data_IF_214993580750
#
_entry.id   IF_214993580750
#
_cell.length_a   1.000
_cell.length_b   1.000
_cell.length_c   1.000
_cell.angle_alpha   90.00
_cell.angle_beta   90.00
_cell.angle_gamma   90.00
#
_symmetry.space_group_name_H-M   'P 1'
#
loop_
_entity.id
_entity.type
_entity.pdbx_description
1 polymer ?
#
# COMPACT_ATOMS: atom_id res chain seq x y z
N UNK A 1 67.92 -23.80 34.83
CA UNK A 1 67.04 -24.02 33.98
C UNK A 1 66.49 -23.25 33.41
N UNK A 2 66.53 -22.42 31.98
CA UNK A 2 65.99 -21.39 31.55
C UNK A 2 64.66 -21.90 30.06
N UNK A 3 63.97 -22.15 30.55
CA UNK A 3 62.25 -22.65 29.69
C UNK A 3 62.08 -21.35 28.94
N UNK A 4 62.52 -21.29 27.59
CA UNK A 4 62.00 -20.53 26.96
C UNK A 4 60.79 -20.67 26.15
N UNK A 5 59.40 -19.73 26.80
CA UNK A 5 58.33 -19.68 26.05
C UNK A 5 57.83 -19.43 24.91
N UNK A 6 57.97 -20.22 23.44
CA UNK A 6 57.93 -19.91 21.69
C UNK A 6 55.84 -19.53 22.08
N UNK A 7 56.12 -17.87 21.27
CA UNK A 7 54.77 -17.78 21.44
C UNK A 7 54.35 -17.91 20.15
N UNK A 8 53.28 -18.63 19.80
CA UNK A 8 52.80 -18.80 18.44
C UNK A 8 51.76 -17.40 17.74
N UNK A 9 51.95 -16.61 17.62
CA UNK A 9 51.20 -15.55 17.02
C UNK A 9 50.76 -16.23 15.68
N UNK A 10 48.93 -16.62 16.55
CA UNK A 10 47.98 -16.78 15.32
C UNK A 10 47.69 -15.47 14.27
N UNK A 11 47.97 -15.00 13.77
CA UNK A 11 47.02 -14.16 12.83
C UNK A 11 45.98 -14.66 12.07
N UNK A 12 45.03 -14.02 13.08
CA UNK A 12 43.41 -14.08 12.65
C UNK A 12 43.44 -13.42 11.55
N UNK A 13 43.06 -13.59 10.34
CA UNK A 13 42.71 -12.72 9.42
C UNK A 13 41.13 -12.50 9.46
N UNK A 14 41.36 -11.03 9.79
CA UNK A 14 39.78 -10.73 10.01
C UNK A 14 39.37 -10.64 8.39
N UNK A 15 39.02 -11.96 7.61
CA UNK A 15 38.18 -11.18 6.50
C UNK A 15 36.90 -10.22 6.46
N UNK A 16 37.56 -9.19 5.99
CA UNK A 16 35.80 -8.07 6.02
C UNK A 16 34.88 -8.38 5.31
N UNK A 17 33.63 -9.46 5.92
CA UNK A 17 32.36 -9.58 5.74
C UNK A 17 31.63 -8.27 5.44
N UNK A 18 32.03 -7.43 4.36
CA UNK A 18 31.25 -6.95 2.96
C UNK A 18 29.77 -7.55 3.68
N UNK A 19 29.13 -7.18 4.23
CA UNK A 19 27.63 -7.49 4.33
C UNK A 19 27.20 -6.85 2.99
N UNK A 20 26.78 -7.82 1.93
CA UNK A 20 26.08 -7.41 1.04
C UNK A 20 24.59 -7.22 0.95
N UNK A 21 24.39 -6.31 1.32
CA UNK A 21 23.11 -5.92 2.02
C UNK A 21 22.07 -6.05 0.31
N UNK A 22 22.21 -7.00 0.11
CA UNK A 22 21.18 -7.47 -1.09
C UNK A 22 20.11 -5.96 -1.29
N UNK A 23 20.10 -5.11 -2.43
CA UNK A 23 19.31 -4.53 -2.56
C UNK A 23 17.84 -5.03 -1.84
N UNK A 24 16.90 -4.27 -1.71
CA UNK A 24 15.46 -4.49 -1.72
C UNK A 24 15.15 -3.99 -3.12
N UNK A 25 14.29 -5.10 -4.08
CA UNK A 25 13.81 -4.99 -5.23
C UNK A 25 13.12 -3.40 -5.51
N UNK A 26 12.96 -2.40 -4.33
CA UNK A 26 12.65 -1.03 -4.12
C UNK A 26 13.86 -0.33 -4.22
N UNK A 27 14.91 -0.45 -4.62
CA UNK A 27 16.14 0.74 -4.53
C UNK A 27 15.88 1.25 -5.54
N UNK A 28 15.19 2.58 -5.57
CA UNK A 28 15.68 3.72 -6.62
C UNK A 28 17.05 4.33 -6.56
N UNK A 29 17.95 3.85 -6.89
CA UNK A 29 18.99 4.86 -7.32
C UNK A 29 18.12 4.82 -8.10
N UNK A 30 19.22 6.49 -8.72
CA UNK A 30 19.05 7.46 -9.81
C UNK A 30 19.79 6.22 -11.31
N UNK A 31 19.07 5.67 -11.82
CA UNK A 31 19.10 5.02 -13.53
C UNK A 31 19.87 6.87 -14.12
N UNK A 32 21.08 6.63 -14.47
CA UNK A 32 22.11 6.97 -15.69
C UNK A 32 20.70 7.71 -17.16
N UNK A 33 20.60 9.07 -17.13
CA UNK A 33 20.04 9.86 -17.88
C UNK A 33 20.07 9.47 -19.42
N UNK A 34 19.53 8.42 -19.81
CA UNK A 34 19.72 8.04 -21.89
C UNK A 34 18.62 9.35 -21.91
N UNK A 35 19.32 10.16 -23.04
CA UNK A 35 18.30 11.28 -23.47
C UNK A 35 17.73 10.68 -24.69
N UNK A 36 16.14 10.66 -24.00
CA UNK A 36 15.21 10.30 -25.01
C UNK A 36 14.46 11.76 -25.34
N UNK A 37 14.25 11.39 -26.66
CA UNK A 37 13.25 13.23 -26.89
C UNK A 37 12.22 13.35 -26.64
N UNK A 38 11.84 14.55 -26.24
CA UNK A 38 10.56 14.62 -25.72
C UNK A 38 9.21 14.30 -26.55
N UNK A 39 8.14 13.33 -26.43
CA UNK A 39 7.18 12.66 -27.21
C UNK A 39 6.69 14.12 -27.68
N UNK A 40 6.24 14.40 -28.76
CA UNK A 40 5.24 15.55 -29.33
C UNK A 40 3.91 15.36 -28.93
N UNK A 41 3.53 16.36 -28.59
CA UNK A 41 1.90 16.12 -28.25
C UNK A 41 1.05 15.91 -29.24
N UNK A 42 0.58 14.49 -29.71
CA UNK A 42 -0.47 14.06 -30.57
C UNK A 42 -1.99 14.45 -30.35
N UNK A 43 -2.65 15.62 -30.84
CA UNK A 43 -4.05 16.04 -30.99
C UNK A 43 -4.35 14.40 -31.46
N UNK A 44 -4.95 13.82 -30.68
CA UNK A 44 -5.71 12.75 -31.63
C UNK A 44 -6.73 12.38 -31.07
N UNK A 45 -8.23 13.04 -31.52
CA UNK A 45 -9.51 12.53 -31.35
C UNK A 45 -9.92 11.20 -30.00
N UNK A 46 -10.75 11.85 -29.65
CA UNK A 46 -11.32 10.96 -28.28
C UNK A 46 -11.87 10.02 -28.97
N UNK A 47 -10.97 9.03 -29.22
CA UNK A 47 -11.22 7.71 -29.07
C UNK A 47 -12.02 7.12 -28.10
N UNK A 48 -13.16 6.52 -27.68
CA UNK A 48 -13.81 5.86 -26.68
C UNK A 48 -12.50 4.94 -25.97
N UNK A 49 -12.17 5.14 -24.84
CA UNK A 49 -11.14 3.86 -24.25
C UNK A 49 -12.27 3.08 -23.77
N UNK A 50 -12.20 2.22 -24.74
CA UNK A 50 -12.48 0.57 -24.51
C UNK A 50 -11.67 -0.26 -23.63
N UNK A 51 -12.14 0.44 -21.95
CA UNK A 51 -11.02 -0.02 -21.20
C UNK A 51 -10.83 -1.45 -20.88
N UNK A 52 -9.47 -1.48 -21.20
CA UNK A 52 -9.07 -3.23 -21.03
C UNK A 52 -10.22 -4.11 -19.68
N UNK A 53 -10.40 -4.79 -20.07
CA UNK A 53 -11.94 -5.63 -19.04
C UNK A 53 -10.61 -5.54 -17.36
N UNK A 54 -9.54 -5.45 -16.92
CA UNK A 54 -8.90 -5.63 -16.11
C UNK A 54 -8.32 -4.27 -15.55
N UNK A 55 -8.96 -3.52 -15.71
CA UNK A 55 -8.53 -1.93 -15.39
C UNK A 55 -9.88 -1.55 -15.36
N UNK A 56 -9.62 -0.13 -14.09
CA UNK A 56 -10.71 1.06 -13.50
C UNK A 56 -9.93 2.23 -13.84
N UNK A 57 -10.12 2.84 -14.17
CA UNK A 57 -10.09 4.83 -14.50
C UNK A 57 -10.47 5.31 -13.60
N UNK A 58 -10.14 6.03 -12.42
CA UNK A 58 -10.67 6.92 -11.54
C UNK A 58 -10.89 8.21 -12.62
N UNK A 59 -11.91 8.82 -12.37
CA UNK A 59 -12.37 10.33 -13.61
C UNK A 59 -12.00 11.31 -12.58
N UNK A 60 -11.43 11.37 -11.10
CA UNK A 60 -10.85 12.36 -10.16
C UNK A 60 -9.89 12.88 -10.63
N UNK A 61 -8.69 11.99 -11.23
CA UNK A 61 -7.50 12.36 -11.44
C UNK A 61 -7.12 11.52 -12.68
N UNK A 62 -8.15 10.47 -13.17
CA UNK A 62 -7.41 10.30 -14.49
C UNK A 62 -6.90 8.65 -14.13
N UNK A 63 -6.24 8.67 -12.79
CA UNK A 63 -5.44 7.19 -12.61
C UNK A 63 -6.44 5.89 -13.57
N UNK A 64 -5.37 5.22 -13.78
CA UNK A 64 -5.60 3.79 -14.06
C UNK A 64 -4.91 2.72 -13.13
N UNK A 65 -6.32 1.86 -12.59
CA UNK A 65 -5.74 1.04 -11.52
C UNK A 65 -6.10 -0.85 -12.18
N UNK A 66 -5.18 -1.36 -11.97
CA UNK A 66 -5.66 -2.88 -12.86
C UNK A 66 -6.31 -3.45 -11.72
N UNK A 67 -6.85 -4.21 -12.10
CA UNK A 67 -8.02 -4.95 -11.44
C UNK A 67 -7.96 -6.38 -11.37
N UNK A 68 -8.22 -7.55 -9.96
CA UNK A 68 -8.69 -9.06 -9.97
C UNK A 68 -10.00 -9.30 -9.44
N UNK A 69 -10.30 -10.22 -10.07
CA UNK A 69 -11.56 -10.75 -9.66
C UNK A 69 -11.23 -11.78 -8.86
N UNK A 70 -12.11 -11.74 -7.31
CA UNK A 70 -11.59 -12.74 -6.96
C UNK A 70 -13.32 -13.20 -5.51
N UNK A 71 -13.63 -14.33 -5.64
CA UNK A 71 -14.84 -15.07 -5.62
C UNK A 71 -15.99 -14.31 -5.83
N UNK A 72 -15.83 -14.06 -7.08
CA UNK A 72 -16.73 -12.87 -7.84
C UNK A 72 -16.98 -11.20 -7.38
N UNK A 73 -16.22 -10.52 -6.72
CA UNK A 73 -15.59 -9.18 -5.98
C UNK A 73 -14.53 -8.79 -7.18
N UNK A 74 -14.89 -7.98 -7.81
CA UNK A 74 -13.63 -6.93 -8.35
C UNK A 74 -12.58 -6.05 -7.90
N UNK A 75 -11.35 -6.71 -7.25
CA UNK A 75 -10.64 -5.57 -6.30
C UNK A 75 -9.51 -5.11 -7.10
N UNK A 76 -9.50 -3.58 -6.77
CA UNK A 76 -8.05 -3.31 -7.54
C UNK A 76 -6.96 -3.86 -7.34
N UNK A 77 -6.02 -4.28 -7.71
CA UNK A 77 -4.84 -4.87 -7.74
C UNK A 77 -3.77 -4.19 -7.11
N UNK A 78 -3.57 -2.64 -7.07
CA UNK A 78 -3.04 -1.74 -6.69
C UNK A 78 -3.78 -1.16 -5.59
N UNK A 79 -2.95 -0.19 -4.92
CA UNK A 79 -2.97 0.65 -3.66
C UNK A 79 -3.71 1.74 -4.43
N UNK A 80 -5.09 2.66 -3.92
CA UNK A 80 -5.22 3.59 -4.04
C UNK A 80 -4.15 4.91 -3.75
N UNK A 81 -4.19 5.66 -4.96
CA UNK A 81 -3.43 6.68 -4.78
C UNK A 81 -3.99 8.32 -5.51
N UNK A 82 -4.89 8.33 -5.24
CA UNK A 82 -5.47 9.35 -4.90
C UNK A 82 -5.02 10.50 -3.98
N UNK A 83 -4.71 11.71 -4.29
CA UNK A 83 -3.88 12.80 -3.66
C UNK A 83 -4.78 13.47 -3.09
N UNK A 84 -5.02 13.48 -1.83
CA UNK A 84 -5.85 14.63 -0.79
C UNK A 84 -5.04 15.43 0.19
N UNK A 85 -5.58 16.36 1.01
CA UNK A 85 -5.07 16.48 2.15
C UNK A 85 -5.00 16.07 3.56
N UNK A 86 -5.21 14.54 3.44
CA UNK A 86 -5.15 13.81 4.45
C UNK A 86 -5.02 11.82 3.97
N UNK A 87 -4.09 12.94 2.54
CA UNK A 87 -2.98 11.58 2.21
C UNK A 87 -1.57 11.88 2.64
N UNK A 88 -0.70 10.82 2.54
CA UNK A 88 0.27 10.80 3.04
C UNK A 88 1.26 9.59 2.49
N UNK A 89 2.70 9.87 1.65
CA UNK A 89 3.36 9.41 0.73
C UNK A 89 3.95 8.70 1.92
N UNK A 90 4.62 7.54 1.87
CA UNK A 90 5.62 6.77 2.81
C UNK A 90 6.89 7.98 2.68
N UNK A 91 7.16 8.29 3.81
CA UNK A 91 8.69 9.43 3.55
C UNK A 91 8.62 10.27 2.45
N UNK A 92 8.41 10.45 1.43
CA UNK A 92 8.70 10.86 0.41
C UNK A 92 7.48 10.69 -0.90
N UNK A 93 7.16 12.06 -1.69
CA UNK A 93 6.44 11.60 -3.07
C UNK A 93 6.73 10.66 -3.72
N UNK A 94 8.15 9.88 -3.76
CA UNK A 94 8.53 9.22 -4.86
C UNK A 94 7.80 7.80 -4.66
N UNK A 95 7.38 7.45 -3.45
CA UNK A 95 6.95 6.10 -2.77
C UNK A 95 5.76 5.78 -3.76
N UNK A 96 4.85 6.75 -3.37
CA UNK A 96 3.43 6.91 -3.91
C UNK A 96 3.15 6.50 -5.33
N UNK A 97 4.12 6.94 -6.34
CA UNK A 97 3.89 6.54 -7.62
C UNK A 97 3.76 4.51 -7.48
N UNK A 98 4.46 4.38 -6.50
CA UNK A 98 5.26 3.11 -6.94
C UNK A 98 4.11 1.58 -6.13
N UNK A 99 3.65 2.80 -4.76
CA UNK A 99 2.84 1.76 -3.77
C UNK A 99 1.62 2.31 -3.15
N UNK A 100 1.21 3.47 -3.73
CA UNK A 100 0.22 4.55 -3.54
C UNK A 100 0.60 4.98 -2.20
N UNK A 101 -0.67 5.66 -1.87
CA UNK A 101 -0.87 6.71 -0.72
C UNK A 101 -1.68 6.12 0.99
N UNK A 102 -1.27 6.26 1.78
CA UNK A 102 -1.58 6.25 3.53
C UNK A 102 -2.61 7.04 3.55
N UNK A 103 -3.98 6.65 3.89
CA UNK A 103 -5.12 7.00 4.46
C UNK A 103 -5.27 7.26 5.46
N UNK A 104 -5.98 8.51 6.48
CA UNK A 104 -6.43 8.20 7.66
C UNK A 104 -7.91 7.50 7.48
N UNK A 105 -8.40 6.94 8.79
CA UNK A 105 -9.81 6.12 8.23
C UNK A 105 -10.79 6.61 7.97
N UNK A 106 -11.13 8.03 8.26
CA UNK A 106 -12.42 8.87 8.08
C UNK A 106 -12.10 9.47 6.69
N UNK A 107 -10.78 9.47 5.96
CA UNK A 107 -10.69 10.10 4.73
C UNK A 107 -11.13 8.48 3.80
N UNK A 108 -10.54 7.75 4.17
CA UNK A 108 -10.56 6.07 3.89
C UNK A 108 -11.74 5.79 3.35
N UNK A 109 -13.03 6.26 4.45
CA UNK A 109 -14.67 6.38 3.85
C UNK A 109 -15.41 6.65 2.57
N UNK A 110 -14.46 7.59 2.21
CA UNK A 110 -15.14 8.09 0.86
C UNK A 110 -13.76 8.43 -0.11
N UNK A 111 -12.78 7.56 0.07
CA UNK A 111 -11.36 7.97 -0.74
C UNK A 111 -11.43 6.97 -1.85
N UNK A 112 -12.32 6.01 -2.12
CA UNK A 112 -12.26 5.06 -3.13
C UNK A 112 -13.28 6.01 -4.36
N UNK A 113 -13.16 6.29 -5.63
CA UNK A 113 -13.57 6.54 -6.52
C UNK A 113 -15.15 6.38 -7.05
N UNK A 114 -15.53 6.90 -7.14
CA UNK A 114 -16.89 6.52 -7.93
C UNK A 114 -17.33 5.25 -8.87
N UNK A 115 -18.10 4.78 -7.87
CA UNK A 115 -18.28 3.05 -8.58
C UNK A 115 -17.30 2.08 -7.64
N UNK A 116 -16.93 2.45 -6.85
CA UNK A 116 -16.14 1.87 -6.22
C UNK A 116 -16.32 2.08 -4.81
N UNK A 117 -15.99 1.10 -3.35
CA UNK A 117 -16.12 1.50 -1.87
C UNK A 117 -15.43 0.40 -1.02
N UNK A 118 -14.75 1.54 -0.29
CA UNK A 118 -13.82 0.70 0.95
C UNK A 118 -14.56 -0.54 0.90
N UNK A 119 -13.44 -1.69 1.46
CA UNK A 119 -13.91 -3.47 1.78
C UNK A 119 -13.93 -3.67 3.10
N UNK A 120 -15.25 -4.28 3.21
CA UNK A 120 -15.26 -4.47 4.63
C UNK A 120 -14.85 -5.71 5.51
N UNK A 121 -14.95 -5.61 6.62
CA UNK A 121 -13.95 -7.30 7.05
C UNK A 121 -14.45 -8.41 6.60
N UNK A 122 -15.56 -8.74 6.26
CA UNK A 122 -15.96 -9.74 5.49
C UNK A 122 -15.68 -10.26 4.00
N UNK A 123 -15.61 -8.75 3.24
CA UNK A 123 -15.02 -8.89 2.15
C UNK A 123 -13.20 -9.03 2.20
N UNK A 124 -12.57 -8.37 3.31
CA UNK A 124 -11.26 -8.87 3.47
C UNK A 124 -10.65 -10.37 3.84
N UNK A 125 -12.01 -10.94 4.92
CA UNK A 125 -11.57 -12.24 5.40
C UNK A 125 -11.30 -13.07 4.07
N UNK A 126 -12.94 -12.91 3.58
CA UNK A 126 -12.76 -13.89 2.09
C UNK A 126 -12.25 -13.50 1.15
N UNK A 127 -11.27 -12.41 0.49
CA UNK A 127 -10.42 -12.08 -0.25
C UNK A 127 -9.03 -12.71 -0.15
N UNK A 128 -8.42 -12.47 1.55
CA UNK A 128 -7.34 -13.38 1.83
C UNK A 128 -7.55 -15.19 1.95
N UNK A 129 -8.50 -15.52 1.71
CA UNK A 129 -8.52 -16.89 1.34
C UNK A 129 -8.04 -17.40 -0.03
N UNK A 130 -7.63 -16.19 -1.00
CA UNK A 130 -7.04 -16.60 -2.13
C UNK A 130 -5.47 -15.91 -2.22
N UNK A 131 -4.91 -16.68 -2.47
CA UNK A 131 -3.05 -16.42 -2.93
C UNK A 131 -3.09 -15.97 -3.40
N UNK A 132 -3.85 -15.91 -4.58
CA UNK A 132 -3.86 -15.15 -6.23
C UNK A 132 -4.12 -13.30 -5.77
N UNK A 133 -4.76 -13.13 -4.63
CA UNK A 133 -5.09 -11.90 -4.05
C UNK A 133 -4.13 -11.73 -3.01
N UNK A 134 -4.07 -12.08 -1.90
CA UNK A 134 -2.67 -11.80 -1.64
C UNK A 134 -1.30 -11.50 -2.64
N UNK A 135 -1.20 -12.18 -3.15
CA UNK A 135 0.14 -11.29 -4.15
C UNK A 135 0.15 -10.33 -4.63
N UNK A 136 -0.89 -9.50 -4.45
CA UNK A 136 -1.03 -7.75 -5.32
C UNK A 136 -1.10 -6.87 -4.19
N UNK A 137 -0.62 -7.74 -2.77
CA UNK A 137 -0.96 -6.62 -1.69
C UNK A 137 0.63 -6.44 -1.77
N UNK A 138 0.68 -4.85 -1.44
CA UNK A 138 2.20 -4.37 -0.87
C UNK A 138 2.27 -4.18 0.78
N UNK A 139 3.46 -4.24 0.81
CA UNK A 139 4.36 -3.81 2.23
C UNK A 139 4.37 -2.88 2.52
N UNK A 140 3.44 -1.75 2.38
CA UNK A 140 3.85 0.00 2.38
C UNK A 140 4.38 0.61 3.69
N UNK A 141 4.05 -0.51 4.83
CA UNK A 141 3.91 0.41 6.30
C UNK A 141 2.74 0.71 6.68
N UNK A 142 2.92 1.76 7.95
CA UNK A 142 1.74 2.98 7.81
C UNK A 142 2.53 4.06 8.38
N UNK A 143 1.37 5.35 8.91
CA UNK A 143 1.90 6.17 9.34
C UNK A 143 1.26 6.64 10.55
N UNK A 144 1.74 6.61 11.44
CA UNK A 144 1.63 6.64 13.09
C UNK A 144 1.09 8.01 13.06
N UNK A 145 0.00 8.21 14.33
CA UNK A 145 -0.74 9.63 14.81
C UNK A 145 0.32 10.78 14.77
N UNK A 146 1.74 10.32 15.41
CA UNK A 146 2.43 11.40 15.45
C UNK A 146 3.09 11.78 14.53
N UNK A 147 2.97 11.44 13.15
CA UNK A 147 3.30 11.61 11.80
C UNK A 147 4.33 11.35 11.14
N UNK A 148 5.12 9.84 12.29
CA UNK A 148 6.43 9.33 11.76
C UNK A 148 5.47 8.10 10.73
N UNK A 149 6.29 7.73 10.33
CA UNK A 149 6.34 5.88 9.22
C UNK A 149 7.07 5.05 9.74
N UNK A 150 6.44 3.59 9.97
CA UNK A 150 7.16 2.72 9.98
C UNK A 150 6.72 1.60 9.19
N UNK A 151 7.89 0.35 9.39
CA UNK A 151 7.91 -0.99 8.83
C UNK A 151 7.46 -0.83 7.44
N UNK A 152 7.97 -0.08 6.41
CA UNK A 152 7.80 0.04 5.27
C UNK A 152 9.21 -1.82 4.48
N UNK A 153 8.09 -2.09 3.77
CA UNK A 153 8.90 -3.38 3.37
C UNK A 153 8.58 -4.47 4.20
N UNK A 154 7.96 -4.10 5.38
CA UNK A 154 8.08 -5.55 6.19
C UNK A 154 6.59 -5.59 6.74
N UNK A 155 5.62 -4.40 6.82
CA UNK A 155 4.07 -4.06 6.96
C UNK A 155 3.27 -4.41 6.28
N UNK A 156 2.18 -5.01 5.76
CA UNK A 156 1.16 -4.25 4.95
C UNK A 156 0.22 -4.10 5.90
N UNK A 157 -0.42 -2.55 5.57
CA UNK A 157 -1.59 -2.23 6.58
C UNK A 157 -2.74 -1.62 5.71
N UNK A 158 -3.92 -2.32 5.67
CA UNK A 158 -5.12 -1.87 4.74
C UNK A 158 -6.47 -1.96 6.03
N UNK A 159 -7.05 -0.55 5.92
CA UNK A 159 -8.09 -0.01 6.28
C UNK A 159 -9.45 -1.24 5.71
N UNK A 160 -10.45 -1.82 6.77
CA UNK A 160 -11.59 -1.94 6.59
C UNK A 160 -12.77 -0.94 6.69
N UNK A 161 -14.06 -1.00 6.38
CA UNK A 161 -15.08 0.11 6.14
C UNK A 161 -15.53 0.38 7.53
N UNK A 162 -15.77 -0.88 8.47
CA UNK A 162 -16.34 -1.04 10.12
C UNK A 162 -15.42 0.01 10.99
N UNK A 163 -15.76 0.42 11.96
CA UNK A 163 -15.54 0.65 13.39
C UNK A 163 -15.27 -0.01 14.02
N UNK A 164 -14.45 -0.17 14.91
CA UNK A 164 -14.68 -1.20 15.88
C UNK A 164 -15.99 -0.45 17.44
N UNK A 165 -16.73 -1.48 17.37
CA UNK A 165 -18.24 -1.09 18.03
C UNK A 165 -17.76 -0.65 19.49
N UNK A 166 -16.59 -0.98 20.45
CA UNK A 166 -16.40 -1.13 21.55
C UNK A 166 -15.79 0.29 21.67
N UNK A 167 -15.02 0.62 21.19
CA UNK A 167 -13.88 1.82 20.88
C UNK A 167 -14.27 2.50 20.02
N UNK A 168 -14.80 3.90 20.94
CA UNK A 168 -14.54 5.34 19.69
C UNK A 168 -13.40 5.63 19.38
N UNK A 169 -12.60 6.09 17.85
CA UNK A 169 -12.02 6.50 17.51
C UNK A 169 -11.31 5.37 16.96
N UNK A 170 -11.52 3.76 17.00
CA UNK A 170 -10.98 2.62 16.43
C UNK A 170 -11.36 2.54 15.38
N UNK A 171 -10.97 1.72 14.27
CA UNK A 171 -11.62 1.10 13.01
C UNK A 171 -10.65 -0.28 12.97
N UNK A 172 -11.13 -0.98 12.21
CA UNK A 172 -10.51 -2.26 11.77
C UNK A 172 -9.59 -2.05 10.67
N UNK A 173 -8.39 -2.48 10.71
CA UNK A 173 -7.97 -3.00 9.37
C UNK A 173 -7.40 -4.16 9.40
N UNK A 174 -6.93 -4.53 8.21
CA UNK A 174 -5.58 -5.88 7.96
C UNK A 174 -4.39 -5.72 7.71
N UNK A 175 -3.69 -6.38 8.85
CA UNK A 175 -2.37 -6.15 8.97
C UNK A 175 -1.43 -7.28 8.61
N UNK A 176 -0.56 -7.35 7.36
CA UNK A 176 0.27 -8.74 7.46
C UNK A 176 1.71 -8.04 8.03
N UNK A 177 2.34 -9.37 8.81
CA UNK A 177 3.31 -9.26 9.59
C UNK A 177 3.49 -10.77 9.80
N UNK A 178 5.05 -10.86 9.79
CA UNK A 178 5.90 -12.26 10.24
C UNK A 178 4.93 -13.18 9.25
N UNK A 179 4.54 -13.05 7.96
CA UNK A 179 3.92 -14.00 7.18
C UNK A 179 2.83 -14.25 7.29
N UNK A 180 1.74 -13.39 7.91
CA UNK A 180 0.67 -14.04 8.68
C UNK A 180 -0.47 -12.52 8.41
N UNK A 181 -1.33 -12.85 8.20
CA UNK A 181 -2.61 -11.37 7.95
C UNK A 181 -3.43 -11.69 9.25
N UNK A 182 -3.05 -10.64 10.15
CA UNK A 182 -4.55 -10.74 10.72
C UNK A 182 -5.18 -8.97 10.83
N UNK A 183 -6.71 -9.58 11.32
CA UNK A 183 -7.52 -8.42 11.44
C UNK A 183 -7.22 -7.82 12.58
N UNK A 184 -6.80 -6.47 12.95
CA UNK A 184 -6.75 -6.00 14.36
C UNK A 184 -7.33 -4.04 14.10
N UNK A 185 -7.24 -3.47 15.37
CA UNK A 185 -7.84 -2.44 15.43
C UNK A 185 -7.21 -1.33 16.04
N UNK A 186 -7.07 -0.50 15.64
CA UNK A 186 -6.23 0.97 16.03
C UNK A 186 -6.74 2.18 15.84
N UNK A 187 -6.28 3.07 16.38
CA UNK A 187 -6.49 4.68 15.94
C UNK A 187 -6.83 5.28 14.66
N UNK A 188 -8.45 5.67 14.41
CA UNK A 188 -8.41 6.10 13.50
C UNK A 188 -7.51 7.42 12.67
N UNK A 189 -6.60 7.94 13.33
CA UNK A 189 -5.79 9.19 13.06
C UNK A 189 -4.41 8.07 12.53
N UNK A 190 -4.24 7.00 12.83
CA UNK A 190 -3.10 6.22 12.15
C UNK A 190 -3.47 6.31 10.08
N UNK A 191 -2.48 6.27 9.39
CA UNK A 191 -2.89 5.99 8.45
C UNK A 191 -2.35 4.95 7.23
N UNK A 192 -3.05 4.46 6.55
CA UNK A 192 -2.81 2.87 6.30
C UNK A 192 -3.62 2.95 4.83
N UNK A 193 -2.80 1.80 3.88
CA UNK A 193 -3.63 1.40 2.48
C UNK A 193 -4.91 1.66 2.35
N UNK A 194 -5.41 1.53 1.36
CA UNK A 194 -6.83 0.98 0.87
C UNK A 194 -6.40 0.34 -0.73
N UNK A 195 -7.53 -0.44 -0.44
CA UNK A 195 -7.84 -1.88 -1.68
C UNK A 195 -8.71 -1.05 -1.63
N UNK A 196 -9.51 -0.43 -2.84
CA UNK A 196 -10.95 -0.35 -3.50
C UNK A 196 -11.39 -1.49 -4.15
N UNK A 197 -12.90 -1.64 -3.52
CA UNK A 197 -14.05 -2.41 -4.52
C UNK A 197 -14.78 -2.04 -5.17
N UNK A 198 -14.36 -2.54 -6.64
CA UNK A 198 -15.89 -2.56 -7.73
C UNK A 198 -17.23 -2.66 -6.78
N UNK A 199 -17.78 -1.85 -7.03
CA UNK A 199 -19.72 -2.18 -6.23
C UNK A 199 -20.32 -2.11 -7.62
N UNK A 200 -21.65 -2.10 -7.68
CA UNK A 200 -22.59 -2.04 -8.31
C UNK A 200 -23.40 -0.73 -8.62
N UNK A 201 -22.19 0.56 -7.99
CA UNK A 201 -23.04 1.46 -7.72
C UNK A 201 -23.97 2.21 -6.82
N UNK A 202 -24.36 1.29 -6.17
CA UNK A 202 -25.51 1.33 -4.87
C UNK A 202 -24.57 1.63 -3.49
N UNK A 203 -24.60 2.35 -3.21
CA UNK A 203 -23.91 3.04 -1.61
C UNK A 203 -24.60 2.19 -0.79
N UNK A 204 -24.48 1.08 -0.26
CA UNK A 204 -25.50 0.91 1.07
C UNK A 204 -25.02 1.64 2.32
N UNK A 205 -25.86 2.80 2.42
CA UNK A 205 -25.62 2.99 3.37
C UNK A 205 -25.10 4.20 3.89
N UNK A 206 -24.57 5.45 2.78
CA UNK A 206 -24.19 6.60 3.21
C UNK A 206 -24.42 7.31 4.72
N UNK A 207 -24.03 6.80 5.47
CA UNK A 207 -24.37 7.73 7.00
C UNK A 207 -24.46 9.06 6.60
N UNK A 208 -25.48 9.73 6.88
CA UNK A 208 -26.11 11.22 6.47
C UNK A 208 -25.43 11.93 7.55
N UNK A 209 -24.11 12.62 7.62
CA UNK A 209 -23.81 13.21 7.91
C UNK A 209 -25.11 14.50 8.23
N UNK A 210 -26.08 14.73 9.26
CA UNK A 210 -26.99 15.63 9.34
C UNK A 210 -26.15 17.05 8.65
N UNK A 211 -26.69 17.97 8.20
CA UNK A 211 -26.32 19.07 8.43
C UNK A 211 -26.62 19.88 9.58
N UNK A 212 -25.71 20.41 10.19
CA UNK A 212 -25.45 21.53 11.17
C UNK A 212 -24.35 22.47 11.32
#
# INVERSE_FOLDING_TARGET
MKFAIIGLFFAVAMANATSVWERSPWDNSPMKSEQGSAPQAVRGNQAEIKGDPNTFVDTRDHQLYKTVTVYGTTWFAENLNYESIQSACYNNKSHCKNVGRLYTWHFAQRACPPGTKLPTVDDWEKALEASTFENTLTLTGYRFFNGDFYDFGNTGAYWAAEEKEDYVGYAYFFKYKFGDWKKEAFYKEQANSIRCIVGDGKSDGAHKWGDQ
#
